data_IF_158989964630
#
_entry.id   IF_158989964630
#
_cell.length_a   1.000
_cell.length_b   1.000
_cell.length_c   1.000
_cell.angle_alpha   90.00
_cell.angle_beta   90.00
_cell.angle_gamma   90.00
#
_symmetry.space_group_name_H-M   'P 1'
#
loop_
_entity.id
_entity.type
_entity.pdbx_description
1 polymer ?
#
# COMPACT_ATOMS: atom_id res chain seq x y z
N UNK A 1 -2.44 4.59 12.49
CA UNK A 1 -2.14 5.41 13.71
C UNK A 1 -0.68 5.34 13.72
N UNK A 2 0.21 6.14 12.45
CA UNK A 2 1.12 5.94 11.99
C UNK A 2 2.56 6.84 12.56
N UNK A 3 2.70 6.53 13.67
CA UNK A 3 3.59 7.18 14.94
C UNK A 3 4.79 6.18 15.18
N UNK A 4 5.18 4.92 14.95
CA UNK A 4 6.10 4.32 15.34
C UNK A 4 6.98 4.31 14.58
N UNK A 5 8.24 5.38 14.54
CA UNK A 5 9.14 4.59 13.92
C UNK A 5 10.49 5.22 14.43
N UNK A 6 11.39 4.12 14.44
CA UNK A 6 12.38 4.77 15.75
C UNK A 6 13.52 4.53 14.71
N UNK A 7 14.15 5.69 14.80
CA UNK A 7 15.42 6.59 14.14
C UNK A 7 16.75 6.17 14.35
N UNK A 8 17.84 5.52 14.37
CA UNK A 8 18.73 5.24 14.88
C UNK A 8 19.68 5.24 14.02
N UNK A 9 21.05 6.39 13.40
CA UNK A 9 21.89 6.77 12.75
C UNK A 9 22.25 6.59 11.38
N UNK A 10 20.60 7.20 10.69
CA UNK A 10 20.78 7.94 9.38
C UNK A 10 20.63 6.72 8.28
N UNK A 11 20.44 5.89 8.60
CA UNK A 11 20.00 4.86 7.40
C UNK A 11 18.52 3.92 7.88
N UNK A 12 17.57 4.44 7.12
CA UNK A 12 16.38 3.43 7.11
C UNK A 12 16.83 2.14 6.62
N UNK A 13 17.08 1.09 7.82
CA UNK A 13 17.84 -0.06 7.48
C UNK A 13 16.15 -0.90 7.72
N UNK A 14 15.99 -1.46 6.84
CA UNK A 14 14.77 -2.51 6.24
C UNK A 14 15.53 -3.52 6.70
N UNK A 15 14.89 -4.50 7.82
CA UNK A 15 15.26 -5.77 8.28
C UNK A 15 14.99 -7.35 7.99
N UNK A 16 14.58 -6.86 6.56
CA UNK A 16 14.57 -8.52 5.41
C UNK A 16 15.00 -8.18 4.13
N UNK A 17 15.97 -8.85 4.14
CA UNK A 17 16.53 -8.98 2.69
C UNK A 17 16.81 -10.13 1.63
N UNK A 18 16.07 -9.96 0.32
CA UNK A 18 15.79 -10.69 -0.31
C UNK A 18 16.51 -11.43 -0.83
N UNK A 19 17.48 -12.76 -0.66
CA UNK A 19 17.92 -13.56 -1.25
C UNK A 19 18.05 -13.80 -2.41
N UNK A 20 17.50 -13.83 -3.12
CA UNK A 20 17.17 -13.64 -4.83
C UNK A 20 17.76 -11.98 -5.42
N UNK A 21 17.87 -10.86 -5.02
CA UNK A 21 18.08 -9.88 -5.05
C UNK A 21 19.06 -8.77 -4.88
N UNK A 22 19.28 -9.72 -3.37
CA UNK A 22 20.38 -8.42 -2.28
C UNK A 22 19.28 -7.85 -1.70
N UNK A 23 18.38 -7.18 -2.07
CA UNK A 23 17.95 -5.96 -1.79
C UNK A 23 16.54 -6.06 -0.12
N UNK A 24 16.12 -5.55 0.53
CA UNK A 24 14.89 -5.76 1.35
C UNK A 24 13.81 -6.46 1.22
N UNK A 25 13.19 -7.51 0.72
CA UNK A 25 11.71 -7.70 1.37
C UNK A 25 10.59 -7.10 2.03
N UNK A 26 10.65 -5.82 2.03
CA UNK A 26 9.42 -5.02 2.74
C UNK A 26 8.13 -5.23 1.40
N UNK A 27 7.37 -5.39 2.34
CA UNK A 27 5.97 -5.38 1.45
C UNK A 27 6.43 -3.57 1.39
N UNK A 28 6.33 -3.19 -0.01
CA UNK A 28 6.43 -1.31 -0.18
C UNK A 28 4.84 -0.66 0.48
N UNK A 29 3.85 -1.33 0.60
CA UNK A 29 2.65 -1.12 0.88
C UNK A 29 2.88 -0.23 2.32
N UNK A 30 2.63 0.82 2.48
CA UNK A 30 2.49 1.69 3.89
C UNK A 30 1.22 1.79 4.39
N UNK A 31 0.43 1.86 3.41
CA UNK A 31 -0.84 2.28 3.75
C UNK A 31 -2.23 1.70 2.60
N UNK A 32 -3.07 1.53 2.95
CA UNK A 32 -4.39 0.99 2.15
C UNK A 32 -5.51 1.86 2.75
N UNK A 33 -6.27 2.59 1.74
CA UNK A 33 -7.17 2.70 1.83
C UNK A 33 -7.94 2.47 0.99
N UNK A 34 -9.36 2.49 1.40
CA UNK A 34 -10.35 1.50 0.58
C UNK A 34 -11.73 1.88 0.80
N UNK A 35 -12.28 2.40 -0.72
CA UNK A 35 -14.02 2.85 -0.69
C UNK A 35 -14.66 1.68 -1.44
N UNK A 36 -15.50 1.80 -0.92
CA UNK A 36 -16.69 0.78 -1.25
C UNK A 36 -18.63 1.51 -0.67
N UNK A 37 -19.23 0.96 -0.55
CA UNK A 37 -20.91 0.85 -0.82
C UNK A 37 -20.60 0.91 1.08
N UNK A 38 -20.16 0.13 1.55
CA UNK A 38 -20.20 -0.21 2.54
C UNK A 38 -18.93 -0.37 3.63
N UNK A 39 -18.71 0.15 4.94
CA UNK A 39 -18.21 0.31 5.51
C UNK A 39 -17.16 -0.93 6.19
N UNK A 40 -17.70 -2.09 6.15
CA UNK A 40 -17.62 -3.95 6.26
C UNK A 40 -16.61 -3.96 5.01
N UNK A 41 -16.75 -3.91 4.02
CA UNK A 41 -16.06 -4.56 2.88
C UNK A 41 -14.40 -3.30 2.62
N UNK A 42 -14.73 -2.24 2.93
CA UNK A 42 -13.93 -1.39 2.74
C UNK A 42 -12.69 -1.90 3.77
N UNK A 43 -13.51 -2.23 5.16
CA UNK A 43 -12.17 -2.35 6.24
C UNK A 43 -12.04 -3.83 5.84
N UNK A 44 -12.54 -4.73 5.70
CA UNK A 44 -11.90 -6.15 5.57
C UNK A 44 -11.11 -6.15 4.29
N UNK A 45 -11.54 -5.53 2.97
CA UNK A 45 -10.66 -5.00 2.03
C UNK A 45 -9.36 -4.38 2.29
N UNK A 46 -9.31 -3.21 3.03
CA UNK A 46 -8.12 -2.63 3.01
C UNK A 46 -7.06 -3.42 3.93
N UNK A 47 -7.63 -4.69 4.83
CA UNK A 47 -7.03 -4.94 5.62
C UNK A 47 -6.23 -6.04 4.90
N UNK A 48 -6.68 -6.82 4.01
CA UNK A 48 -6.77 -7.72 2.74
C UNK A 48 -5.59 -7.28 2.04
N UNK A 49 -5.77 -6.18 1.57
CA UNK A 49 -4.73 -5.51 0.78
C UNK A 49 -3.16 -5.15 1.21
N UNK A 50 -3.05 -4.96 2.75
CA UNK A 50 -2.14 -4.85 3.72
C UNK A 50 -1.39 -6.22 3.43
N UNK A 51 -2.03 -7.05 3.48
CA UNK A 51 -1.78 -8.34 4.18
C UNK A 51 -1.72 -9.12 2.22
N UNK A 52 -2.13 -8.76 1.31
CA UNK A 52 -1.69 -9.74 0.03
C UNK A 52 -0.77 -8.93 -0.67
N UNK A 53 -0.18 -7.75 -0.56
CA UNK A 53 0.89 -6.81 -0.97
C UNK A 53 -0.12 -5.94 -2.28
N UNK A 54 0.84 -5.18 -2.67
CA UNK A 54 0.14 -3.92 -4.11
C UNK A 54 -0.15 -4.83 -5.17
N UNK A 55 0.85 -5.63 -5.36
CA UNK A 55 0.43 -6.10 -6.84
C UNK A 55 -1.11 -7.06 -6.92
N UNK A 56 -0.79 -8.15 -5.96
CA UNK A 56 -2.04 -9.03 -5.40
C UNK A 56 -3.73 -8.05 -5.07
N UNK A 57 -3.18 -6.95 -4.91
CA UNK A 57 -4.41 -6.12 -4.25
C UNK A 57 -4.91 -5.26 -5.85
N UNK A 58 -3.93 -4.94 -6.65
CA UNK A 58 -4.59 -4.39 -7.95
C UNK A 58 -5.17 -5.05 -8.94
N UNK A 59 -4.59 -6.85 -8.98
CA UNK A 59 -4.98 -7.76 -9.54
C UNK A 59 -6.69 -7.87 -9.21
N UNK A 60 -6.31 -7.97 -7.77
CA UNK A 60 -7.93 -8.10 -6.85
C UNK A 60 -8.93 -7.04 -7.37
N UNK A 61 -8.49 -6.00 -7.38
CA UNK A 61 -9.74 -4.41 -7.33
C UNK A 61 -9.74 -4.39 -9.26
N UNK A 62 -9.16 -5.19 -9.93
CA UNK A 62 -9.91 -4.89 -11.34
C UNK A 62 -10.61 -6.46 -11.65
N UNK A 63 -11.19 -7.02 -10.65
CA UNK A 63 -12.35 -7.63 -10.38
C UNK A 63 -13.15 -6.55 -10.09
N UNK A 64 -13.22 -6.03 -9.22
CA UNK A 64 -14.26 -5.18 -8.30
C UNK A 64 -14.34 -3.86 -8.75
N UNK A 65 -15.51 -3.46 -9.47
CA UNK A 65 -15.67 -2.45 -10.25
C UNK A 65 -16.43 -1.02 -9.23
N UNK A 66 -16.93 -1.38 -8.00
CA UNK A 66 -17.66 -0.45 -7.18
C UNK A 66 -16.73 -0.91 -6.03
N UNK A 67 -15.37 -1.13 -6.11
CA UNK A 67 -14.28 -0.81 -4.94
C UNK A 67 -13.12 0.54 -5.68
N UNK A 68 -12.54 0.89 -5.14
CA UNK A 68 -11.96 2.13 -4.81
C UNK A 68 -10.33 1.93 -4.17
N UNK A 69 -9.46 2.30 -4.37
CA UNK A 69 -8.63 1.75 -3.22
C UNK A 69 -7.16 2.66 -3.73
N UNK A 70 -6.39 3.69 -2.67
CA UNK A 70 -5.29 4.45 -2.87
C UNK A 70 -4.20 3.68 -2.14
N UNK A 71 -3.18 3.80 -2.33
CA UNK A 71 -2.12 2.72 -1.98
C UNK A 71 -1.02 3.87 -1.22
N UNK A 72 -0.32 3.91 -0.29
CA UNK A 72 0.88 4.65 -0.01
C UNK A 72 1.74 3.62 -0.17
N UNK A 73 2.94 3.87 -0.79
CA UNK A 73 4.13 2.83 -0.70
C UNK A 73 5.30 3.83 -0.66
N UNK A 74 6.55 2.52 -0.28
CA UNK A 74 7.99 2.97 -0.16
C UNK A 74 8.51 2.39 -1.55
N UNK A 75 9.00 3.26 -2.55
CA UNK A 75 10.18 2.75 -3.60
C UNK A 75 11.23 2.20 -3.20
N UNK A 76 12.18 1.59 -3.70
CA UNK A 76 13.32 1.13 -3.42
C UNK A 76 15.06 1.98 -2.86
N UNK A 77 14.05 3.08 -2.92
CA UNK A 77 15.26 4.50 -2.83
C UNK A 77 14.31 5.03 -1.39
N UNK A 78 13.43 4.46 -0.85
CA UNK A 78 13.06 4.97 0.48
C UNK A 78 11.99 5.73 0.62
N UNK A 79 11.59 6.25 -1.05
CA UNK A 79 10.55 7.64 -1.48
C UNK A 79 9.74 7.06 -1.11
N UNK A 80 8.36 8.43 -0.61
CA UNK A 80 6.96 8.13 -0.85
C UNK A 80 6.49 7.98 -1.99
N UNK A 81 5.71 7.31 -2.28
CA UNK A 81 5.04 6.77 -3.34
C UNK A 81 3.73 6.60 -3.12
N UNK A 82 3.04 6.93 -4.39
CA UNK A 82 1.43 6.90 -4.06
C UNK A 82 0.75 5.91 -5.85
N UNK A 83 -0.05 5.56 -5.47
CA UNK A 83 -1.16 4.63 -6.48
C UNK A 83 -2.76 4.62 -6.42
N UNK A 84 -3.08 4.91 -6.92
CA UNK A 84 -4.98 5.06 -6.87
C UNK A 84 -5.43 3.87 -7.90
N UNK A 85 -6.60 3.69 -7.92
CA UNK A 85 -7.25 3.51 -8.93
C UNK A 85 -7.79 4.32 -9.77
N UNK A 86 -7.57 3.67 -11.06
CA UNK A 86 -7.95 4.82 -12.52
C UNK A 86 -9.66 6.00 -12.04
N UNK A 87 -10.07 5.14 -11.46
CA UNK A 87 -11.49 5.79 -11.23
C UNK A 87 -11.55 6.58 -9.68
N UNK A 88 -10.89 6.35 -8.79
CA UNK A 88 -10.37 7.22 -7.57
C UNK A 88 -10.10 8.92 -8.01
N UNK A 89 -9.69 8.93 -9.80
CA UNK A 89 -8.76 9.95 -9.98
C UNK A 89 -9.86 11.42 -9.91
N UNK A 90 -11.34 10.82 -9.78
CA UNK A 90 -12.34 12.05 -10.29
C UNK A 90 -12.76 12.11 -8.53
N UNK A 91 -12.94 11.41 -7.99
CA UNK A 91 -12.81 11.67 -6.26
C UNK A 91 -11.69 12.48 -5.52
N UNK A 92 -10.62 12.48 -5.74
CA UNK A 92 -9.40 13.35 -5.76
C UNK A 92 -9.85 14.18 -6.28
N UNK A 93 -10.31 15.06 -5.52
CA UNK A 93 -10.73 16.39 -6.10
C UNK A 93 -10.33 17.63 -5.35
N UNK A 94 -9.12 18.17 -6.20
CA UNK A 94 -8.75 20.06 -5.72
C UNK A 94 -8.61 20.58 -4.85
#
# INVERSE_FOLDING_TARGET
NYRNFYVNNGRKVAHTIDPSSGHPVQHSLLSATVIADNCLTADALATSFMVMGMDRAIALLESMPQVWAYFIYSDNEGNLQTWHSPALKDFILK
#
